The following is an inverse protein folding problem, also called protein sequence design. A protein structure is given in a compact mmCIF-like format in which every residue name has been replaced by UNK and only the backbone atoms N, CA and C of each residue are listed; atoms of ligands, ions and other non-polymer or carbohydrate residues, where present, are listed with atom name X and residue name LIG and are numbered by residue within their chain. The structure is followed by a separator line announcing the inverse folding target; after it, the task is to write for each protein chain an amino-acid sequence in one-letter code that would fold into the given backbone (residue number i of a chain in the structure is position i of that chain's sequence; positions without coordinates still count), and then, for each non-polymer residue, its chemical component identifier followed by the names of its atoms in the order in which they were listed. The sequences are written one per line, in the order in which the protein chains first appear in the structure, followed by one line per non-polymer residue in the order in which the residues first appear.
data_IF_573529157458
#
_entry.id   IF_573529157458
#
_cell.length_a   1.000
_cell.length_b   1.000
_cell.length_c   1.000
_cell.angle_alpha   90.00
_cell.angle_beta   90.00
_cell.angle_gamma   90.00
#
_symmetry.space_group_name_H-M   'P 1'
#
loop_
_entity.id
_entity.type
_entity.pdbx_description
1 polymer ?
#
# COMPACT_ATOMS: atom_id res chain seq x y z
N UNK A 1 -1.47 7.67 9.98
CA UNK A 1 -2.17 6.66 9.59
C UNK A 1 -3.26 6.42 10.15
N UNK A 2 -3.20 6.56 11.80
CA UNK A 2 -4.36 6.14 12.53
C UNK A 2 -5.68 7.17 12.51
N UNK A 3 -5.32 8.90 12.30
CA UNK A 3 -6.27 9.67 12.31
C UNK A 3 -7.28 9.58 10.69
N UNK A 4 -6.70 10.09 9.62
CA UNK A 4 -7.11 9.46 8.33
C UNK A 4 -7.91 8.46 8.03
N UNK A 5 -7.17 7.20 8.38
CA UNK A 5 -7.46 5.92 7.75
C UNK A 5 -8.96 5.45 8.75
N UNK A 6 -8.72 5.19 9.79
CA UNK A 6 -9.45 4.42 10.86
C UNK A 6 -10.59 5.40 11.15
N UNK A 7 -10.61 6.86 11.40
CA UNK A 7 -10.93 7.42 12.17
C UNK A 7 -12.29 8.84 10.89
N UNK A 8 -11.67 9.32 10.23
CA UNK A 8 -12.16 9.58 8.98
C UNK A 8 -12.70 8.82 8.19
N UNK A 9 -11.98 7.71 7.35
CA UNK A 9 -12.70 7.04 6.25
C UNK A 9 -13.70 5.65 6.69
N UNK A 10 -13.68 5.31 7.70
CA UNK A 10 -14.72 4.24 8.20
C UNK A 10 -16.07 5.06 8.90
N UNK A 11 -15.34 6.49 9.41
CA UNK A 11 -16.65 7.27 10.09
C UNK A 11 -17.70 7.89 8.65
N UNK A 12 -16.64 8.39 8.18
CA UNK A 12 -17.75 8.63 7.00
C UNK A 12 -18.27 7.71 5.89
N UNK A 13 -17.51 6.92 5.68
CA UNK A 13 -18.17 5.64 5.19
C UNK A 13 -19.62 5.35 5.62
N UNK A 14 -19.06 5.02 7.31
CA UNK A 14 -20.70 4.33 7.78
C UNK A 14 -21.41 5.65 7.89
N UNK A 15 -20.66 7.11 7.82
CA UNK A 15 -21.93 8.08 8.69
C UNK A 15 -22.43 8.70 7.40
N UNK A 16 -21.66 8.86 6.17
CA UNK A 16 -22.33 9.71 4.45
C UNK A 16 -23.71 9.07 4.28
N UNK A 17 -23.38 7.70 4.31
CA UNK A 17 -25.03 6.58 3.92
C UNK A 17 -26.21 7.38 4.45
N UNK A 18 -25.60 6.57 5.78
CA UNK A 18 -26.81 7.00 7.19
C UNK A 18 -27.21 8.34 6.80
N UNK A 19 -26.42 9.90 6.90
CA UNK A 19 -26.47 11.07 6.76
C UNK A 19 -27.68 11.31 5.54
N UNK A 20 -27.34 11.15 4.47
CA UNK A 20 -28.05 10.81 2.96
C UNK A 20 -29.25 10.26 3.16
N UNK A 21 -29.54 9.35 3.84
CA UNK A 21 -30.61 8.86 3.96
C UNK A 21 -31.68 9.66 4.84
N UNK A 22 -31.19 9.56 6.25
CA UNK A 22 -31.74 10.57 6.89
C UNK A 22 -32.23 11.93 6.28
N UNK A 23 -31.33 12.96 5.41
CA UNK A 23 -31.52 13.78 4.73
C UNK A 23 -32.59 13.51 3.66
N UNK A 24 -32.61 12.27 3.02
CA UNK A 24 -34.17 12.08 2.28
C UNK A 24 -35.02 11.74 2.50
N UNK A 25 -34.65 10.77 3.42
CA UNK A 25 -36.19 11.18 4.75
C UNK A 25 -36.59 12.16 5.31
N UNK A 26 -35.71 12.99 6.05
CA UNK A 26 -36.69 14.03 6.59
C UNK A 26 -37.03 14.92 5.00
N UNK A 27 -36.56 15.02 4.02
CA UNK A 27 -37.29 16.05 2.91
C UNK A 27 -38.53 15.06 2.31
N UNK A 28 -38.36 13.62 2.29
CA UNK A 28 -39.59 13.29 1.88
C UNK A 28 -40.60 13.08 2.79
N UNK A 29 -40.20 13.45 4.50
CA UNK A 29 -41.21 13.45 5.36
C UNK A 29 -42.53 14.34 5.65
N UNK A 30 -41.63 15.59 4.37
CA UNK A 30 -41.73 17.29 4.78
C UNK A 30 -43.04 16.45 3.41
N UNK A 31 -43.51 15.26 3.24
CA UNK A 31 -44.72 14.89 1.63
C UNK A 31 -45.62 13.98 2.56
N UNK A 32 -44.78 13.45 3.38
CA UNK A 32 -45.64 12.08 4.00
C UNK A 32 -46.31 11.47 5.17
N UNK A 33 -47.41 12.06 5.50
CA UNK A 33 -48.54 12.00 6.33
C UNK A 33 -48.68 10.39 5.74
N UNK A 34 -48.90 10.06 4.38
CA UNK A 34 -49.75 8.82 4.21
C UNK A 34 -48.80 7.69 3.67
N UNK A 35 -47.50 7.60 3.83
CA UNK A 35 -46.51 6.64 3.56
C UNK A 35 -46.04 5.49 4.17
N UNK A 36 -46.10 5.61 5.17
CA UNK A 36 -46.21 4.61 6.35
C UNK A 36 -47.11 2.94 6.48
N UNK A 37 -47.67 3.48 5.85
CA UNK A 37 -48.54 1.78 5.45
C UNK A 37 -48.61 1.50 3.69
N UNK A 38 -47.48 2.57 3.12
CA UNK A 38 -47.09 2.12 1.85
C UNK A 38 -45.63 1.63 2.06
N UNK A 39 -45.20 1.52 2.74
CA UNK A 39 -43.70 1.29 2.59
C UNK A 39 -43.95 -0.68 3.13
N UNK A 40 -45.21 -1.29 3.76
CA UNK A 40 -45.40 -2.41 4.26
C UNK A 40 -45.81 -3.03 2.12
N UNK A 41 -46.20 -2.53 1.38
CA UNK A 41 -46.88 -2.52 -0.03
C UNK A 41 -45.54 -2.37 -1.16
N UNK A 42 -44.27 -2.09 -1.28
CA UNK A 42 -43.36 -1.44 -1.93
C UNK A 42 -42.93 -2.85 -2.70
N UNK A 43 -42.94 -2.57 -4.27
CA UNK A 43 -42.34 -4.01 -4.88
C UNK A 43 -40.87 -3.85 -4.49
N UNK A 44 -40.19 -4.90 -5.40
CA UNK A 44 -39.03 -5.40 -4.78
C UNK A 44 -37.48 -4.16 -5.24
N UNK A 45 -38.53 -3.86 -6.46
CA UNK A 45 -37.72 -2.83 -7.42
C UNK A 45 -37.76 -1.48 -7.36
N UNK A 46 -38.68 -1.06 -6.40
CA UNK A 46 -38.92 0.29 -5.68
C UNK A 46 -37.98 0.62 -4.66
N UNK A 47 -38.09 -0.57 -3.82
CA UNK A 47 -36.84 -0.30 -2.68
C UNK A 47 -35.11 -0.37 -3.72
N UNK A 48 -35.23 -0.78 -4.15
CA UNK A 48 -33.50 -1.11 -4.82
C UNK A 48 -33.61 0.18 -5.71
N UNK A 49 -34.51 1.07 -6.04
CA UNK A 49 -34.13 2.50 -6.55
C UNK A 49 -34.19 3.37 -5.56
N UNK A 50 -34.32 2.70 -4.19
CA UNK A 50 -34.02 3.96 -3.49
C UNK A 50 -32.31 3.83 -2.89
N UNK A 51 -31.85 2.66 -3.47
CA UNK A 51 -30.54 2.62 -2.79
C UNK A 51 -29.48 3.33 -3.69
N UNK A 52 -28.11 3.65 -3.11
CA UNK A 52 -27.25 3.96 -4.04
C UNK A 52 -26.56 3.59 -5.17
N UNK A 53 -26.36 4.28 -6.49
CA UNK A 53 -26.05 3.57 -7.59
C UNK A 53 -24.55 3.13 -7.23
N UNK A 54 -24.02 1.91 -7.80
CA UNK A 54 -22.63 1.71 -7.71
C UNK A 54 -21.79 2.59 -8.29
N UNK A 55 -20.47 3.28 -7.88
CA UNK A 55 -20.36 3.81 -8.44
C UNK A 55 -18.40 3.54 -9.24
N UNK A 56 -18.36 2.04 -8.41
CA UNK A 56 -17.37 1.02 -9.18
C UNK A 56 -16.68 1.19 -8.53
N UNK A 57 -15.08 0.36 -7.99
CA UNK A 57 -14.07 -0.19 -7.67
C UNK A 57 -13.38 0.71 -7.25
N UNK A 58 -12.93 1.90 -8.23
CA UNK A 58 -11.22 2.33 -8.15
C UNK A 58 -11.44 3.27 -6.45
N UNK A 59 -12.38 3.89 -6.32
CA UNK A 59 -11.71 4.49 -4.76
C UNK A 59 -11.55 3.24 -3.49
N UNK A 60 -12.03 2.41 -3.70
CA UNK A 60 -12.04 1.23 -2.53
C UNK A 60 -10.52 0.43 -2.77
N UNK A 61 -10.27 0.28 -3.94
CA UNK A 61 -8.58 0.04 -4.42
C UNK A 61 -7.94 1.53 -3.85
N UNK A 62 -8.15 2.72 -4.20
CA UNK A 62 -7.11 3.98 -3.86
C UNK A 62 -6.77 3.49 -2.59
N UNK A 63 -8.26 3.66 -1.83
CA UNK A 63 -7.97 3.88 -0.43
C UNK A 63 -7.05 2.38 0.05
N UNK A 64 -7.08 0.87 -0.13
CA UNK A 64 -6.32 0.31 -0.15
C UNK A 64 -4.53 0.54 -0.39
N UNK A 65 -4.37 1.10 -2.09
CA UNK A 65 -2.79 1.28 -2.09
C UNK A 65 -2.75 2.35 -1.02
N UNK A 66 -3.20 3.35 -0.81
CA UNK A 66 -2.65 4.29 0.03
C UNK A 66 -2.44 3.74 1.17
N UNK A 67 -2.88 2.88 1.84
CA UNK A 67 -2.99 1.70 3.05
C UNK A 67 -1.41 1.35 3.01
N UNK A 68 -1.31 0.08 1.86
CA UNK A 68 -0.46 -0.69 1.55
C UNK A 68 1.02 0.21 1.08
N UNK A 69 1.26 1.77 0.60
CA UNK A 69 2.21 2.67 0.52
C UNK A 69 2.46 3.07 2.56
N UNK A 70 1.78 3.45 3.18
CA UNK A 70 1.76 3.94 4.21
C UNK A 70 2.39 3.02 5.35
N UNK A 71 2.44 1.89 5.24
CA UNK A 71 2.70 0.47 5.72
C UNK A 71 4.42 0.36 4.94
N UNK A 72 4.73 0.28 3.31
CA UNK A 72 5.51 -0.12 2.96
C UNK A 72 7.01 1.12 2.79
N UNK A 73 6.63 2.37 2.89
CA UNK A 73 7.28 3.49 2.97
C UNK A 73 8.14 4.15 3.63
N UNK A 74 6.80 3.75 4.98
CA UNK A 74 7.90 4.32 6.30
C UNK A 74 7.55 3.38 7.46
N UNK A 75 8.20 1.97 7.11
CA UNK A 75 8.32 0.75 8.25
C UNK A 75 9.32 1.21 8.67
N UNK A 76 10.53 1.56 8.36
CA UNK A 76 11.66 1.84 8.90
C UNK A 76 11.46 2.88 10.10
N UNK A 77 10.88 3.39 10.00
CA UNK A 77 10.46 4.99 10.94
C UNK A 77 9.29 4.52 11.87
N UNK A 78 8.59 3.59 11.73
CA UNK A 78 7.22 3.01 12.61
C UNK A 78 6.76 1.85 12.20
N UNK A 79 7.58 0.49 13.37
CA UNK A 79 7.50 -0.74 12.72
C UNK A 79 5.99 -1.67 13.02
N UNK A 80 5.10 -0.51 13.90
CA UNK A 80 4.11 -1.23 14.44
C UNK A 80 2.63 -0.60 13.10
N UNK A 81 3.43 -0.15 12.22
CA UNK A 81 2.46 0.07 11.23
C UNK A 81 1.82 -1.27 10.32
N UNK A 82 2.65 -2.22 10.44
CA UNK A 82 1.42 -3.65 9.50
C UNK A 82 0.66 -3.92 10.63
N UNK A 83 0.87 -3.55 11.76
CA UNK A 83 -0.53 -3.98 13.04
C UNK A 83 -1.91 -3.24 12.98
N UNK A 84 -1.62 -2.11 12.58
CA UNK A 84 -2.73 -1.28 12.41
C UNK A 84 -3.35 -1.22 10.83
N UNK A 85 -2.65 -1.50 9.95
CA UNK A 85 -3.32 -2.00 8.83
C UNK A 85 -3.67 -3.27 9.02
N UNK A 86 -3.48 -4.48 9.51
CA UNK A 86 -3.97 -5.35 9.97
C UNK A 86 -5.81 -5.14 10.50
N UNK A 87 -5.29 -4.67 11.75
CA UNK A 87 -6.67 -4.09 12.32
C UNK A 87 -7.79 -3.59 11.51
N UNK A 88 -7.36 -2.59 10.20
CA UNK A 88 -7.81 -1.79 9.34
C UNK A 88 -8.71 -2.50 8.26
N UNK A 89 -8.12 -3.38 7.91
CA UNK A 89 -8.59 -4.24 6.81
C UNK A 89 -9.56 -5.75 7.38
N UNK A 90 -9.34 -5.88 8.75
CA UNK A 90 -10.32 -6.32 9.36
C UNK A 90 -11.46 -5.97 9.29
N UNK A 91 -11.68 -4.73 9.98
CA UNK A 91 -12.80 -3.92 9.82
C UNK A 91 -13.33 -3.31 8.57
N UNK A 92 -12.53 -2.99 7.60
CA UNK A 92 -12.57 -2.83 5.87
C UNK A 92 -13.62 -3.64 5.60
N UNK A 93 -13.00 -4.83 5.73
CA UNK A 93 -13.94 -6.32 4.51
C UNK A 93 -15.16 -6.52 4.93
N UNK A 94 -15.27 -6.47 6.56
CA UNK A 94 -16.87 -6.55 7.23
C UNK A 94 -17.69 -5.07 6.53
N UNK A 95 -16.86 -3.90 6.38
CA UNK A 95 -17.63 -2.75 6.74
C UNK A 95 -17.82 -2.70 4.82
N UNK A 96 -16.82 -2.86 4.01
CA UNK A 96 -16.89 -3.33 2.57
C UNK A 96 -18.48 -4.44 2.16
N UNK A 97 -18.34 -5.42 2.79
CA UNK A 97 -19.10 -6.21 2.51
C UNK A 97 -20.74 -5.78 3.30
N UNK A 98 -20.71 -5.53 4.11
CA UNK A 98 -22.11 -4.70 4.56
C UNK A 98 -22.92 -3.73 3.44
N UNK A 99 -22.30 -2.88 3.16
CA UNK A 99 -21.67 -1.64 1.69
C UNK A 99 -22.63 -1.90 1.15
N UNK A 100 -21.91 -2.87 0.17
CA UNK A 100 -22.23 -3.60 -1.12
C UNK A 100 -23.71 -4.57 -0.75
N UNK A 101 -24.06 -5.24 0.88
CA UNK A 101 -25.19 -5.93 0.86
C UNK A 101 -26.07 -5.29 1.04
N UNK A 102 -26.50 -4.50 1.24
CA UNK A 102 -27.52 -3.22 2.07
C UNK A 102 -27.65 -1.73 2.04
N UNK A 103 -26.64 -1.30 1.17
CA UNK A 103 -26.70 0.30 1.06
C UNK A 103 -26.49 0.79 -0.49
N UNK A 104 -25.71 0.01 -1.12
CA UNK A 104 -25.32 -0.29 -2.83
C UNK A 104 -26.77 -1.03 -3.33
N UNK A 105 -27.02 -0.54 -4.73
CA UNK A 105 -27.94 -1.38 -5.35
C UNK A 105 -26.94 -2.19 -6.21
N UNK A 106 -27.65 -3.30 -6.49
CA UNK A 106 -26.59 -4.81 -7.06
C UNK A 106 -25.61 -4.42 -8.43
N UNK A 107 -24.82 -4.08 -8.12
CA UNK A 107 -23.63 -4.27 -9.53
C UNK A 107 -23.89 -4.79 -10.88
N UNK A 108 -23.88 -4.65 -11.90
CA UNK A 108 -23.90 -5.58 -12.92
C UNK A 108 -22.05 -6.23 -12.59
N UNK A 109 -22.19 -7.77 -13.26
CA UNK A 109 -21.00 -8.91 -12.86
C UNK A 109 -20.49 -8.57 -14.01
N UNK A 110 -19.03 -8.39 -14.35
CA UNK A 110 -18.33 -7.77 -15.16
C UNK A 110 -17.03 -9.04 -14.65
N UNK A 111 -16.54 -9.56 -15.85
CA UNK A 111 -15.40 -10.73 -15.60
C UNK A 111 -14.21 -10.02 -16.01
N UNK A 112 -12.93 -10.10 -15.16
CA UNK A 112 -11.96 -9.67 -14.75
C UNK A 112 -11.01 -10.57 -14.49
N UNK A 113 -9.95 -10.65 -15.53
CA UNK A 113 -8.91 -11.81 -14.99
C UNK A 113 -7.76 -11.60 -14.08
N UNK A 114 -7.19 -9.92 -13.76
CA UNK A 114 -6.32 -9.68 -12.76
C UNK A 114 -7.46 -7.94 -12.05
N UNK A 115 -6.87 -7.41 -11.29
CA UNK A 115 -6.95 -6.23 -10.40
C UNK A 115 -6.31 -5.45 -12.02
N UNK A 116 -5.88 -5.66 -12.91
CA UNK A 116 -5.59 -4.51 -13.92
C UNK A 116 -4.19 -2.96 -13.62
N UNK A 117 -4.76 -2.10 -13.41
CA UNK A 117 -3.59 -1.04 -13.55
C UNK A 117 -2.57 -1.04 -11.91
N UNK A 118 -3.76 -1.51 -10.72
CA UNK A 118 -3.15 -1.71 -9.72
C UNK A 118 -2.35 -2.42 -9.26
N UNK A 119 -1.97 -3.39 -9.98
CA UNK A 119 -0.85 -4.40 -9.96
C UNK A 119 0.33 -3.51 -10.17
N UNK A 120 0.15 -3.06 -11.54
CA UNK A 120 1.42 -1.91 -11.73
C UNK A 120 1.69 -0.76 -10.54
N UNK A 121 0.79 -0.33 -10.20
CA UNK A 121 1.36 0.75 -9.15
C UNK A 121 1.41 0.26 -8.07
N UNK A 122 1.34 -0.91 -7.45
CA UNK A 122 1.73 -1.42 -6.42
C UNK A 122 3.09 -2.04 -6.49
N UNK A 123 3.51 -2.98 -7.83
CA UNK A 123 5.04 -3.34 -8.02
C UNK A 123 5.88 -1.69 -7.53
N UNK A 124 5.65 -0.50 -8.71
CA UNK A 124 6.22 1.03 -8.95
C UNK A 124 6.31 1.13 -6.88
N UNK A 125 5.00 1.57 -6.50
CA UNK A 125 5.22 1.81 -4.62
C UNK A 125 6.66 1.12 -3.65
N UNK A 126 6.05 -0.38 -3.97
CA UNK A 126 7.21 -1.17 -3.32
C UNK A 126 8.27 -1.10 -3.86
N UNK A 127 9.09 -0.98 -4.92
CA UNK A 127 10.32 -0.43 -5.63
C UNK A 127 10.80 0.73 -4.72
N UNK A 128 10.34 2.07 -4.69
CA UNK A 128 10.28 3.29 -4.92
C UNK A 128 10.08 3.11 -2.71
N UNK A 129 9.63 2.17 -2.24
CA UNK A 129 9.58 1.88 -0.46
C UNK A 129 11.25 1.62 -0.44
N UNK A 130 11.72 0.93 -1.21
CA UNK A 130 13.23 0.56 -0.94
C UNK A 130 13.93 1.90 -0.72
N UNK A 131 14.15 2.70 -1.71
CA UNK A 131 14.22 3.63 -1.59
C UNK A 131 14.59 4.65 -0.81
N UNK A 132 12.80 4.90 -0.42
CA UNK A 132 12.82 5.72 0.67
C UNK A 132 13.05 5.28 1.97
N UNK A 133 12.96 3.93 2.46
CA UNK A 133 13.28 3.48 3.71
C UNK A 133 14.72 3.90 3.39
N UNK A 134 15.78 4.08 2.41
CA UNK A 134 17.30 4.01 2.74
C UNK A 134 17.36 5.19 3.19
N UNK A 135 16.95 6.01 2.60
CA UNK A 135 16.92 7.13 2.76
C UNK A 135 16.27 7.73 3.98
N UNK A 136 15.08 7.27 4.56
CA UNK A 136 14.76 7.34 5.90
C UNK A 136 15.46 6.42 7.38
N UNK A 137 16.31 5.77 6.87
CA UNK A 137 17.45 5.44 7.73
C UNK A 137 18.70 5.76 7.75
N UNK A 138 19.20 6.34 7.07
CA UNK A 138 20.79 7.12 6.52
C UNK A 138 20.31 8.45 6.79
N UNK A 139 19.31 9.39 6.41
CA UNK A 139 19.08 10.85 6.92
C UNK A 139 18.56 11.30 8.33
N UNK A 140 17.04 10.49 8.49
CA UNK A 140 16.46 10.73 9.15
C UNK A 140 16.42 10.04 10.50
N UNK A 141 17.00 8.95 10.47
CA UNK A 141 17.69 7.86 11.95
C UNK A 141 19.32 8.78 12.09
N UNK A 142 19.21 8.57 13.58
CA UNK A 142 20.48 8.94 13.90
C UNK A 142 21.51 7.61 14.24
N UNK A 143 21.40 6.22 13.59
CA UNK A 143 21.52 4.57 13.30
C UNK A 143 23.37 5.28 12.62
N UNK A 144 23.46 5.83 11.51
CA UNK A 144 24.46 6.60 10.76
C UNK A 144 25.98 7.14 11.74
N UNK A 145 25.35 7.95 12.19
CA UNK A 145 26.01 8.65 13.03
C UNK A 145 26.79 8.03 14.17
N UNK A 146 25.83 7.22 14.94
CA UNK A 146 26.39 6.54 16.06
C UNK A 146 26.87 5.14 15.49
N UNK A 147 27.39 4.66 14.46
CA UNK A 147 28.12 3.93 13.64
C UNK A 147 29.21 4.22 13.93
N UNK A 148 29.35 5.57 13.05
CA UNK A 148 30.31 6.32 12.47
C UNK A 148 30.80 6.93 13.69
N UNK A 149 30.79 7.32 14.99
CA UNK A 149 31.30 7.61 15.74
C UNK A 149 31.70 6.26 16.98
N UNK A 150 30.69 5.00 16.93
CA UNK A 150 31.87 4.01 17.75
C UNK A 150 33.40 3.16 16.89
N UNK A 151 32.78 3.69 15.81
CA UNK A 151 33.89 2.38 14.33
C UNK A 151 35.39 4.06 14.68
N UNK A 152 34.93 4.87 14.12
CA UNK A 152 36.08 5.96 14.01
C UNK A 152 36.76 6.90 15.42
N UNK A 153 35.45 7.08 16.26
CA UNK A 153 35.80 8.25 17.15
C UNK A 153 35.59 7.48 18.75
N UNK A 154 35.23 6.95 18.91
CA UNK A 154 35.05 6.18 20.42
C UNK A 154 36.20 5.80 20.85
N UNK A 155 36.88 6.00 21.78
CA UNK A 155 38.50 5.23 22.62
C UNK A 155 38.31 4.30 23.29
N UNK A 156 37.15 4.07 23.56
CA UNK A 156 36.88 2.69 24.40
C UNK A 156 36.13 1.31 23.43
N UNK A 157 35.36 1.88 21.71
CA UNK A 157 34.18 1.29 21.43
C UNK A 157 33.26 1.29 22.12
N UNK A 158 32.96 2.31 23.10
CA UNK A 158 31.19 2.48 23.85
C UNK A 158 30.78 3.89 22.68
N UNK A 159 29.70 4.06 23.53
CA UNK A 159 28.93 5.25 23.07
C UNK A 159 28.92 6.17 24.19
N UNK A 160 29.75 6.23 24.62
CA UNK A 160 29.85 7.02 26.18
C UNK A 160 30.60 7.99 25.35
N UNK A 161 30.15 9.93 25.43
CA UNK A 161 30.44 10.85 24.90
C UNK A 161 29.99 11.14 23.55
N UNK A 162 28.86 10.20 22.89
CA UNK A 162 28.42 10.79 21.75
C UNK A 162 27.75 11.77 21.54
N UNK A 163 27.17 11.90 22.76
CA UNK A 163 26.04 13.82 22.60
C UNK A 163 27.32 14.66 22.69
N UNK A 164 28.16 14.64 23.45
CA UNK A 164 29.19 15.34 23.72
C UNK A 164 30.20 15.72 22.66
N UNK A 165 30.10 14.74 21.72
CA UNK A 165 30.74 14.79 20.15
C UNK A 165 30.14 15.26 19.31
N UNK A 166 28.82 15.25 19.60
CA UNK A 166 27.69 15.60 18.18
C UNK A 166 27.38 16.74 17.96
N UNK A 167 27.80 17.50 19.45
CA UNK A 167 26.96 19.11 19.80
C UNK A 167 28.43 19.82 19.43
N UNK A 168 27.91 20.89 18.33
CA UNK A 168 28.89 21.72 18.38
C UNK A 168 28.95 23.17 19.18
N UNK A 169 29.59 24.11 19.32
CA UNK A 169 30.04 25.11 20.17
C UNK A 169 29.31 26.56 19.37
N UNK A 170 28.69 27.36 20.05
CA UNK A 170 28.07 28.76 19.61
C UNK A 170 27.93 29.53 20.54
N UNK A 171 29.17 30.55 20.20
CA UNK A 171 29.32 31.69 21.02
C UNK A 171 28.17 32.87 20.66
N UNK A 172 27.11 32.77 21.69
CA UNK A 172 25.99 34.04 22.10
C UNK A 172 26.01 35.13 21.67
N UNK A 173 27.49 36.03 21.99
CA UNK A 173 27.75 36.84 21.30
C UNK A 173 28.34 37.12 19.59
N UNK A 174 27.98 35.86 18.61
CA UNK A 174 27.64 36.26 17.75
C UNK A 174 26.82 36.15 16.87
N UNK A 175 25.55 36.52 17.93
CA UNK A 175 24.29 36.53 17.15
C UNK A 175 24.16 37.63 16.17
N UNK A 176 23.49 37.34 15.01
CA UNK A 176 23.14 38.75 14.21
C UNK A 176 22.17 39.60 14.95
N UNK A 177 22.40 40.91 14.64
CA UNK A 177 21.07 41.48 15.47
C UNK A 177 19.75 42.03 15.29
N UNK A 178 18.94 41.65 16.37
CA UNK A 178 17.44 41.10 16.45
C UNK A 178 17.60 40.03 16.38
N UNK A 179 18.47 38.89 16.25
CA UNK A 179 17.93 37.28 16.34
C UNK A 179 18.31 36.81 17.60
N UNK A 180 18.93 37.55 18.81
CA UNK A 180 18.96 37.14 20.04
C UNK A 180 17.85 36.43 20.45
N UNK A 181 18.01 35.45 21.60
CA UNK A 181 16.58 34.92 22.50
C UNK A 181 16.09 36.26 22.95
N UNK A 182 14.77 36.07 22.70
CA UNK A 182 13.84 37.28 23.39
C UNK A 182 14.12 37.47 25.11
N UNK A 183 14.65 36.04 25.52
CA UNK A 183 14.56 35.84 27.27
C UNK A 183 15.90 35.27 27.55
N UNK A 184 16.93 36.20 27.34
CA UNK A 184 18.59 35.80 27.47
C UNK A 184 18.52 35.49 29.09
N UNK A 185 17.98 35.58 30.20
CA UNK A 185 18.33 35.19 31.33
C UNK A 185 17.30 34.24 32.12
N UNK A 186 16.73 33.50 31.05
CA UNK A 186 15.36 32.52 31.60
C UNK A 186 16.14 31.20 32.32
N UNK A 187 16.83 30.74 32.11
CA UNK A 187 18.31 29.81 32.88
C UNK A 187 18.46 30.23 34.61
N UNK A 188 18.14 31.91 34.28
CA UNK A 188 18.68 32.70 35.98
C UNK A 188 20.25 33.20 36.12
N UNK A 189 21.13 32.94 35.12
CA UNK A 189 22.14 32.79 34.62
C UNK A 189 22.87 33.99 33.37
N UNK A 190 23.81 34.56 32.78
CA UNK A 190 24.06 34.71 31.62
C UNK A 190 24.38 33.19 31.09
N UNK A 191 24.42 33.19 29.73
CA UNK A 191 25.03 31.65 28.79
C UNK A 191 26.08 32.57 27.52
N UNK A 192 26.68 31.90 28.09
CA UNK A 192 27.89 32.82 27.29
C UNK A 192 28.06 31.93 25.85
N UNK A 193 27.76 30.03 26.05
CA UNK A 193 28.24 29.38 25.25
C UNK A 193 26.58 28.53 25.34
N UNK A 194 26.04 28.20 23.75
CA UNK A 194 25.26 27.07 23.08
C UNK A 194 25.77 26.12 22.69
N UNK A 195 25.09 25.00 22.73
CA UNK A 195 25.01 24.12 21.98
C UNK A 195 24.17 24.09 21.19
N UNK A 196 24.63 23.19 19.84
CA UNK A 196 23.26 23.03 18.99
C UNK A 196 23.99 21.34 17.82
N UNK A 197 23.06 20.78 17.57
CA UNK A 197 23.29 19.90 16.63
C UNK A 197 23.57 20.04 15.03
N UNK A 198 24.51 20.12 14.97
CA UNK A 198 25.85 20.12 14.00
C UNK A 198 27.27 19.73 13.90
N UNK A 199 27.73 19.67 12.86
CA UNK A 199 29.06 19.33 12.52
C UNK A 199 29.92 20.26 12.17
N UNK A 200 30.33 21.54 13.15
CA UNK A 200 31.24 22.44 12.65
C UNK A 200 32.20 22.90 13.65
N UNK A 201 33.38 23.47 13.28
CA UNK A 201 34.39 23.91 13.79
C UNK A 201 33.68 24.98 15.11
N UNK A 202 34.74 24.87 16.21
CA UNK A 202 34.19 25.46 17.17
C UNK A 202 34.25 27.13 17.49
N UNK A 203 34.16 28.52 17.79
CA UNK A 203 34.23 29.41 18.20
C UNK A 203 35.84 29.86 17.91
N UNK A 204 36.70 28.84 18.60
CA UNK A 204 38.14 28.80 19.33
C UNK A 204 39.49 28.43 18.25
N UNK A 205 38.42 27.89 17.21
CA UNK A 205 39.32 27.60 15.54
C UNK A 205 39.70 28.40 15.31
N UNK A 206 40.93 27.88 13.84
CA UNK A 206 41.11 29.04 13.09
C UNK A 206 39.97 29.27 11.95
N UNK A 207 38.75 28.66 11.64
CA UNK A 207 37.61 28.97 10.89
C UNK A 207 36.69 28.18 11.47
N UNK A 208 36.19 29.51 12.34
CA UNK A 208 35.04 29.46 13.00
C UNK A 208 33.76 29.03 12.47
N UNK A 209 32.62 28.29 13.02
CA UNK A 209 31.51 27.63 12.53
C UNK A 209 31.50 27.24 11.08
N UNK A 210 32.74 26.89 10.52
CA UNK A 210 32.78 25.84 9.33
C UNK A 210 32.43 24.64 9.08
N UNK A 211 31.94 24.00 8.02
CA UNK A 211 31.56 22.77 8.34
C UNK A 211 32.79 21.88 8.52
N UNK A 212 32.94 20.65 9.30
CA UNK A 212 34.09 20.06 10.00
C UNK A 212 33.88 18.85 9.10
N UNK A 213 35.33 18.12 8.94
CA UNK A 213 35.91 16.84 8.43
C UNK A 213 34.45 15.90 8.67
N UNK A 214 34.45 15.89 10.27
CA UNK A 214 33.03 15.09 10.34
C UNK A 214 32.03 15.00 9.66
N UNK A 215 31.90 16.07 9.58
CA UNK A 215 30.11 15.90 8.50
C UNK A 215 30.54 15.41 7.23
N UNK A 216 31.83 15.61 6.40
CA UNK A 216 31.78 14.98 5.02
C UNK A 216 32.09 13.53 5.66
N UNK A 217 32.61 13.01 6.27
CA UNK A 217 32.58 11.78 7.03
C UNK A 217 31.15 11.29 7.28
N UNK A 218 30.53 11.41 7.76
CA UNK A 218 29.50 10.81 8.39
C UNK A 218 28.04 11.44 6.69
N UNK A 219 28.56 12.83 6.03
CA UNK A 219 27.69 12.22 4.61
C UNK A 219 28.27 10.97 3.79
N UNK A 220 29.26 10.87 3.37
CA UNK A 220 29.93 10.14 2.91
C UNK A 220 29.46 8.60 3.19
N UNK A 221 29.48 8.15 4.57
CA UNK A 221 28.82 7.16 4.67
C UNK A 221 27.24 6.72 4.89
N UNK A 222 26.66 7.84 4.80
CA UNK A 222 25.14 7.75 5.01
C UNK A 222 24.79 7.53 3.29
N UNK A 223 25.54 8.30 2.10
CA UNK A 223 25.54 8.32 1.41
C UNK A 223 25.79 6.39 0.56
N UNK A 224 27.16 6.42 1.00
CA UNK A 224 27.44 4.85 0.85
C UNK A 224 26.91 3.91 1.58
N UNK A 225 25.73 4.09 2.51
CA UNK A 225 24.98 2.92 2.94
C UNK A 225 23.65 2.69 2.14
N UNK A 226 22.99 4.31 1.73
CA UNK A 226 21.89 3.88 0.82
C UNK A 226 22.27 3.66 -0.87
N UNK A 227 23.06 3.54 -1.31
CA UNK A 227 24.04 2.65 -2.29
C UNK A 227 23.86 0.88 -1.88
N UNK A 228 24.39 1.05 -0.93
CA UNK A 228 24.91 -0.96 -0.51
C UNK A 228 23.31 -0.93 -0.05
N UNK A 229 22.46 -0.67 1.08
CA UNK A 229 21.43 -0.94 1.03
C UNK A 229 19.92 -0.70 -0.43
N UNK A 230 20.64 -0.05 -1.04
CA UNK A 230 19.40 -0.21 -1.88
C UNK A 230 19.60 -1.50 -3.12
N UNK A 231 21.07 -1.84 -3.47
CA UNK A 231 21.68 -3.08 -3.86
C UNK A 231 21.44 -4.36 -3.35
N UNK A 232 21.86 -4.22 -1.91
CA UNK A 232 21.53 -5.32 -1.47
C UNK A 232 19.83 -5.95 -1.64
N UNK A 233 18.94 -5.05 -1.05
CA UNK A 233 17.75 -5.04 -1.22
C UNK A 233 16.62 -5.73 -2.47
N UNK A 234 17.71 -4.72 -3.19
CA UNK A 234 16.85 -4.89 -4.89
C UNK A 234 17.35 -6.70 -5.03
N UNK A 235 18.68 -7.16 -4.77
CA UNK A 235 18.60 -8.08 -5.18
C UNK A 235 18.50 -9.24 -4.52
N UNK A 236 17.83 -9.48 -3.11
CA UNK A 236 17.05 -10.13 -2.60
C UNK A 236 15.51 -10.26 -3.00
N UNK A 237 15.67 -9.37 -3.40
CA UNK A 237 14.15 -8.96 -4.26
C UNK A 237 13.80 -9.98 -5.69
N UNK A 238 14.59 -9.97 -6.47
CA UNK A 238 14.93 -9.96 -7.65
C UNK A 238 15.05 -11.71 -7.21
N UNK A 239 15.68 -12.30 -6.19
CA UNK A 239 16.39 -13.45 -6.01
C UNK A 239 14.85 -14.24 -5.58
N UNK A 240 13.60 -13.34 -4.61
CA UNK A 240 12.95 -14.01 -4.27
C UNK A 240 11.91 -14.29 -5.40
N UNK A 241 12.06 -13.27 -6.54
CA UNK A 241 11.06 -13.60 -7.32
C UNK A 241 11.55 -14.82 -8.27
N UNK A 242 13.02 -15.11 -8.24
CA UNK A 242 13.33 -16.34 -8.73
C UNK A 242 13.10 -17.52 -8.32
N UNK A 243 12.63 -17.36 -6.96
CA UNK A 243 12.73 -18.51 -5.93
C UNK A 243 11.11 -18.75 -6.28
N UNK A 244 9.90 -18.29 -6.05
CA UNK A 244 8.72 -18.48 -6.01
C UNK A 244 7.92 -18.15 -7.73
N UNK A 245 8.09 -19.94 -8.17
CA UNK A 245 7.25 -19.52 -9.26
C UNK A 245 5.70 -19.50 -9.37
N UNK A 246 5.89 -18.05 -10.18
CA UNK A 246 4.55 -17.32 -10.86
C UNK A 246 2.93 -18.24 -11.21
N UNK A 247 3.36 -19.89 -11.56
CA UNK A 247 1.90 -20.72 -11.24
C UNK A 247 2.28 -21.51 -10.16
N UNK A 248 1.20 -21.67 -9.32
CA UNK A 248 2.06 -23.04 -8.98
C UNK A 248 1.13 -24.19 -9.61
N UNK A 249 2.22 -25.51 -9.23
CA UNK A 249 2.06 -27.20 -9.59
C UNK A 249 0.77 -27.58 -9.62
N UNK A 250 -0.16 -27.46 -9.02
CA UNK A 250 -1.35 -27.99 -8.91
C UNK A 250 -2.50 -27.28 -9.78
N UNK A 251 -2.76 -26.30 -10.40
CA UNK A 251 -3.15 -25.53 -10.98
C UNK A 251 -2.24 -26.25 -12.40
N UNK A 252 -1.46 -26.06 -12.35
CA UNK A 252 -0.65 -26.35 -14.08
C UNK A 252 -0.81 -27.61 -14.16
N UNK A 253 -1.04 -28.86 -13.08
CA UNK A 253 -1.58 -29.65 -13.14
C UNK A 253 -2.80 -30.28 -13.59
N UNK A 254 -3.38 -29.14 -13.14
CA UNK A 254 -5.48 -29.11 -12.98
C UNK A 254 -5.84 -28.67 -14.65
N UNK A 255 -5.08 -27.53 -15.07
CA UNK A 255 -5.30 -27.38 -16.17
C UNK A 255 -4.80 -28.54 -17.53
N UNK A 256 -3.59 -29.09 -17.11
CA UNK A 256 -3.26 -29.94 -17.99
C UNK A 256 -4.01 -30.90 -18.34
N UNK A 257 -4.62 -31.84 -16.83
CA UNK A 257 -5.32 -32.79 -16.83
C UNK A 257 -6.81 -32.57 -17.70
N UNK A 258 -7.45 -31.10 -17.31
CA UNK A 258 -8.85 -30.60 -17.78
C UNK A 258 -8.18 -30.60 -19.69
N UNK A 259 -7.13 -30.30 -19.54
CA UNK A 259 -6.78 -30.42 -21.68
C UNK A 259 -7.14 -31.49 -22.11
N UNK A 260 -6.18 -32.64 -21.40
CA UNK A 260 -6.02 -34.17 -21.80
C UNK A 260 -7.41 -34.28 -22.07
N UNK A 261 -8.03 -34.08 -21.10
CA UNK A 261 -9.63 -34.80 -21.12
C UNK A 261 -10.69 -34.57 -22.21
N UNK A 262 -10.59 -32.87 -22.00
CA UNK A 262 -11.21 -32.40 -23.17
C UNK A 262 -10.58 -33.35 -24.54
N UNK A 263 -9.18 -32.89 -24.55
CA UNK A 263 -8.81 -33.88 -26.20
C UNK A 263 -9.42 -35.45 -26.41
N UNK A 264 -9.10 -36.07 -25.47
CA UNK A 264 -10.21 -37.41 -25.48
C UNK A 264 -11.24 -37.13 -25.58
N UNK A 265 -12.28 -36.61 -25.18
CA UNK A 265 -13.63 -36.40 -25.30
C UNK A 265 -13.66 -35.73 -27.24
N UNK A 266 -12.62 -34.98 -27.64
CA UNK A 266 -13.18 -34.33 -28.72
C UNK A 266 -12.76 -35.19 -29.91
N UNK A 267 -11.76 -36.14 -29.36
CA UNK A 267 -11.13 -37.13 -30.65
C UNK A 267 -12.52 -38.47 -30.60
N UNK A 268 -13.30 -38.62 -29.73
CA UNK A 268 -14.18 -39.61 -29.41
C UNK A 268 -15.88 -39.45 -30.02
N UNK A 269 -15.45 -37.94 -30.02
CA UNK A 269 -16.81 -37.30 -30.72
C UNK A 269 -16.33 -37.43 -32.21
N UNK A 270 -15.83 -36.92 -32.65
CA UNK A 270 -15.28 -37.02 -34.32
C UNK A 270 -14.96 -38.39 -34.31
N UNK A 271 -14.63 -39.71 -33.79
CA UNK A 271 -14.64 -41.06 -34.12
C UNK A 271 -16.16 -41.40 -34.34
N UNK A 272 -17.17 -40.96 -33.15
CA UNK A 272 -18.45 -41.58 -33.49
C UNK A 272 -19.24 -40.67 -34.94
N UNK A 273 -19.02 -39.50 -35.43
CA UNK A 273 -18.86 -38.72 -36.33
C UNK A 273 -18.82 -39.62 -37.41
N UNK A 274 -17.67 -40.11 -37.75
CA UNK A 274 -17.17 -40.60 -38.95
C UNK A 274 -17.63 -41.81 -39.51
N UNK A 275 -18.17 -42.82 -37.81
CA UNK A 275 -18.42 -44.01 -37.81
C UNK A 275 -19.91 -43.90 -38.23
N UNK A 276 -20.88 -42.46 -37.70
CA UNK A 276 -22.18 -42.75 -37.88
C UNK A 276 -22.20 -42.22 -39.53
N UNK A 277 -21.28 -41.31 -40.45
CA UNK A 277 -21.27 -41.08 -41.58
C UNK A 277 -20.96 -42.37 -42.75
N UNK A 278 -20.46 -43.03 -42.37
CA UNK A 278 -20.06 -44.37 -43.02
C UNK A 278 -21.19 -45.48 -42.60
N UNK A 279 -21.93 -45.05 -41.85
CA UNK A 279 -23.34 -45.66 -41.63
C UNK A 279 -24.18 -45.34 -42.57
N UNK A 280 -24.41 -44.08 -42.85
CA UNK A 280 -25.68 -42.88 -43.74
C UNK A 280 -24.78 -43.71 -45.30
N UNK A 281 -23.34 -43.71 -45.64
CA UNK A 281 -23.05 -43.89 -46.66
C UNK A 281 -23.42 -45.25 -47.10
N UNK A 282 -23.19 -46.44 -46.06
CA UNK A 282 -23.47 -47.86 -46.50
C UNK A 282 -25.11 -47.59 -46.85
N UNK A 283 -26.00 -47.25 -46.13
CA UNK A 283 -26.94 -47.39 -46.05
C UNK A 283 -27.87 -46.62 -47.47
N UNK A 284 -27.16 -45.39 -47.38
CA UNK A 284 -27.61 -44.60 -49.04
C UNK A 284 -27.25 -46.22 -50.36
N UNK A 285 -25.93 -46.79 -49.86
CA UNK A 285 -25.63 -47.61 -51.01
C UNK A 285 -26.21 -48.51 -51.07
N UNK A 286 -27.13 -49.44 -49.92
CA UNK A 286 -28.36 -50.26 -49.88
C UNK A 286 -29.29 -49.89 -50.32
N UNK A 287 -30.18 -48.59 -50.31
CA UNK A 287 -31.31 -48.05 -51.06
C UNK A 287 -30.74 -48.26 -52.12
N UNK A 288 -29.86 -47.57 -53.03
CA UNK A 288 -29.50 -46.95 -54.31
C UNK A 288 -29.57 -48.87 -55.39
N UNK A 289 -28.79 -49.96 -54.27
CA UNK A 289 -29.14 -51.09 -54.97
C UNK A 289 -30.75 -52.07 -55.27
N UNK A 290 -31.57 -51.45 -54.55
CA UNK A 290 -32.80 -51.80 -53.97
C UNK A 290 -34.05 -51.25 -54.83
N UNK A 291 -33.78 -50.02 -55.81
CA UNK A 291 -34.27 -49.59 -57.28
C UNK A 291 -33.88 -49.76 -58.67
N UNK A 292 -32.81 -50.92 -58.48
CA UNK A 292 -32.11 -50.77 -60.21
C UNK A 292 -32.96 -52.59 -60.34
N UNK A 293 -33.40 -53.40 -60.04
CA UNK A 293 -34.09 -54.63 -60.01
C UNK A 293 -35.92 -54.12 -60.31
#
# INVERSE_FOLDING_TARGET
MLGKQLIQNNLFEIGVPKLKKLIRYIQSKQESYQEQDKQKRLQRYETDHFLEPFAGLTPEYMEMIIQFGFVTLFVASFPLAPLFALLNNIIEIRLDAKKFVTELRRPVAARAKDIGIWYNILRGVAKVAVIINAFVISFTSDFIPRMVYLYMYSPDGTMHGFVNHTLSYFNVSHFQEGKEPMDPMRLGYPVDICRYKDYREPPWSSTPYDVNKEFWAVLAVRLAFVIVFQNVVLIMNDIVDWLIPDIPKDISLQIHKEKILLVELFMREEQVKKFTQEERLRQLHKRGNQQSV
#
